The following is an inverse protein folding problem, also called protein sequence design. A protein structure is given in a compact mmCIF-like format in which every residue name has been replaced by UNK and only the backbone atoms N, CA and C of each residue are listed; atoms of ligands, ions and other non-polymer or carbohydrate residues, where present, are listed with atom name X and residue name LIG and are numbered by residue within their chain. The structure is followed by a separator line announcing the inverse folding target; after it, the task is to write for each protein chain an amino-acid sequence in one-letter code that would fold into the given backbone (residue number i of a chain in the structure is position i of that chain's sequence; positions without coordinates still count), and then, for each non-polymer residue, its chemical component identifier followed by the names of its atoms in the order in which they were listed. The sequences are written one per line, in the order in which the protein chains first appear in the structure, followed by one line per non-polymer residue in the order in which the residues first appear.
data_IF_447525300239
#
_entry.id   IF_447525300239
#
_cell.length_a   1.000
_cell.length_b   1.000
_cell.length_c   1.000
_cell.angle_alpha   90.00
_cell.angle_beta   90.00
_cell.angle_gamma   90.00
#
_symmetry.space_group_name_H-M   'P 1'
#
loop_
_entity.id
_entity.type
_entity.pdbx_description
1 polymer ?
#
# COMPACT_ATOMS: atom_id res chain seq x y z
N UNK A 1 37.78 -28.30 -10.02
CA UNK A 1 37.80 -27.68 -8.94
C UNK A 1 36.27 -28.33 -8.27
N UNK A 2 36.73 -28.95 -7.26
CA UNK A 2 35.43 -29.94 -7.02
C UNK A 2 35.13 -28.79 -5.36
N UNK A 3 34.13 -28.64 -5.55
CA UNK A 3 33.60 -27.56 -4.47
C UNK A 3 32.43 -28.39 -3.74
N UNK A 4 33.34 -28.67 -2.79
CA UNK A 4 32.91 -29.50 -1.80
C UNK A 4 31.86 -28.39 -0.98
N UNK A 5 30.64 -29.18 -1.45
CA UNK A 5 29.64 -28.36 -0.63
C UNK A 5 29.00 -28.72 0.58
N UNK A 6 29.45 -28.17 1.86
CA UNK A 6 29.49 -28.94 3.32
C UNK A 6 27.76 -29.21 3.38
N UNK A 7 27.37 -30.29 3.80
CA UNK A 7 26.08 -31.43 4.17
C UNK A 7 25.46 -30.22 4.78
N UNK A 8 23.77 -29.86 4.39
CA UNK A 8 23.69 -29.06 5.27
C UNK A 8 22.71 -30.05 6.44
N UNK A 9 22.89 -29.93 7.64
CA UNK A 9 22.40 -30.40 9.00
C UNK A 9 22.15 -29.54 9.58
N UNK A 10 20.93 -28.69 10.22
CA UNK A 10 20.86 -27.56 11.07
C UNK A 10 19.84 -28.12 11.60
N UNK A 11 19.84 -28.02 13.00
CA UNK A 11 18.97 -27.95 14.07
C UNK A 11 18.80 -26.60 14.28
N UNK A 12 16.74 -26.45 14.69
CA UNK A 12 16.05 -25.15 14.57
C UNK A 12 15.32 -24.54 16.22
N UNK A 13 15.64 -24.58 17.30
CA UNK A 13 14.85 -24.35 18.48
C UNK A 13 13.87 -23.29 18.40
N UNK A 14 13.04 -23.19 18.20
CA UNK A 14 11.84 -22.08 18.58
C UNK A 14 11.07 -21.87 19.76
N UNK A 15 11.16 -20.75 20.63
CA UNK A 15 10.66 -20.78 22.26
C UNK A 15 9.94 -19.59 22.26
N UNK A 16 9.02 -19.26 22.65
CA UNK A 16 8.09 -17.86 23.66
C UNK A 16 7.34 -18.04 22.22
N UNK A 17 5.71 -17.55 22.78
CA UNK A 17 4.62 -17.76 21.66
C UNK A 17 4.42 -18.85 20.89
N UNK A 18 5.28 -20.28 20.68
CA UNK A 18 5.53 -21.32 20.28
C UNK A 18 6.57 -22.13 20.89
N UNK A 19 6.97 -23.18 21.06
CA UNK A 19 7.49 -24.46 21.25
C UNK A 19 7.65 -25.49 20.18
N UNK A 20 8.58 -25.29 19.32
CA UNK A 20 8.79 -26.09 18.54
C UNK A 20 10.15 -26.30 17.92
N UNK A 21 10.94 -27.48 17.51
CA UNK A 21 12.04 -28.05 17.23
C UNK A 21 12.05 -28.65 15.34
N UNK A 22 12.57 -27.73 14.86
CA UNK A 22 12.93 -28.14 13.27
C UNK A 22 14.20 -28.82 12.86
N UNK A 23 14.44 -29.87 12.34
CA UNK A 23 15.49 -30.15 11.78
C UNK A 23 15.50 -29.91 10.06
N UNK A 24 16.68 -29.48 9.37
CA UNK A 24 16.83 -29.16 8.16
C UNK A 24 18.23 -29.89 7.55
N UNK A 25 18.10 -30.69 6.53
CA UNK A 25 19.32 -31.97 6.44
C UNK A 25 18.62 -31.77 4.79
N UNK A 26 20.23 -32.62 4.67
CA UNK A 26 20.19 -32.59 2.87
C UNK A 26 18.77 -33.37 2.17
N UNK A 27 18.00 -33.99 2.39
CA UNK A 27 16.50 -34.54 2.19
C UNK A 27 15.72 -33.51 2.06
N UNK A 28 15.48 -32.85 3.37
CA UNK A 28 14.37 -31.85 3.27
C UNK A 28 14.93 -30.37 3.26
N UNK A 29 16.10 -29.95 2.50
CA UNK A 29 16.48 -28.49 2.73
C UNK A 29 15.62 -27.85 1.96
N UNK A 30 14.39 -28.02 0.68
CA UNK A 30 13.80 -27.90 -0.09
C UNK A 30 12.33 -27.65 0.44
N UNK A 31 12.22 -28.07 1.84
CA UNK A 31 11.09 -27.98 2.36
C UNK A 31 10.61 -26.99 3.16
N UNK A 32 10.08 -25.75 2.75
CA UNK A 32 9.62 -25.27 3.97
C UNK A 32 8.83 -25.30 4.69
N UNK A 33 9.33 -25.66 5.74
CA UNK A 33 8.37 -26.15 7.54
C UNK A 33 8.03 -24.41 7.58
N UNK A 34 6.81 -24.26 8.15
CA UNK A 34 6.11 -23.48 8.53
C UNK A 34 5.05 -24.11 9.67
N UNK A 35 5.62 -23.26 10.88
CA UNK A 35 4.90 -23.12 12.47
C UNK A 35 4.01 -22.00 12.40
N UNK A 36 2.83 -21.83 13.08
CA UNK A 36 2.31 -21.15 13.52
C UNK A 36 2.00 -20.65 14.84
N UNK A 37 2.51 -19.38 15.19
CA UNK A 37 2.77 -18.86 16.53
C UNK A 37 1.71 -18.71 17.41
N UNK A 38 1.45 -19.44 18.25
CA UNK A 38 0.07 -19.51 19.29
C UNK A 38 -0.59 -18.29 19.96
N UNK A 39 0.18 -17.43 20.70
CA UNK A 39 0.13 -16.13 21.14
C UNK A 39 0.89 -15.14 20.78
N UNK A 40 -0.10 -14.14 20.47
CA UNK A 40 0.68 -12.52 19.66
C UNK A 40 0.06 -11.26 20.50
N UNK A 41 0.85 -10.55 21.03
CA UNK A 41 2.14 -10.49 20.66
C UNK A 41 3.10 -11.52 21.18
N UNK A 42 4.25 -11.86 20.98
CA UNK A 42 5.33 -12.46 21.77
C UNK A 42 6.20 -12.04 21.11
N UNK A 43 7.87 -12.53 22.35
CA UNK A 43 8.67 -12.01 21.93
C UNK A 43 9.38 -13.76 21.66
N UNK A 44 9.53 -14.14 20.05
CA UNK A 44 10.14 -15.92 19.77
C UNK A 44 11.63 -15.57 19.70
N UNK A 45 12.26 -16.59 20.56
CA UNK A 45 14.10 -16.57 20.81
C UNK A 45 13.92 -18.12 19.84
N UNK A 46 15.02 -18.19 19.03
CA UNK A 46 15.20 -18.67 17.78
C UNK A 46 16.80 -18.93 18.04
N UNK A 47 16.57 -20.34 18.29
CA UNK A 47 18.40 -20.93 18.12
C UNK A 47 18.71 -21.94 17.26
N UNK A 48 19.75 -21.93 16.40
CA UNK A 48 19.87 -22.68 15.27
C UNK A 48 21.58 -23.20 15.79
N UNK A 49 22.01 -24.54 15.67
CA UNK A 49 23.10 -25.25 15.33
C UNK A 49 23.19 -26.34 14.49
N UNK A 50 24.51 -26.36 13.86
CA UNK A 50 25.41 -27.99 13.15
C UNK A 50 25.43 -27.02 11.90
N UNK A 51 26.05 -27.43 10.41
CA UNK A 51 26.45 -26.97 9.30
C UNK A 51 25.35 -26.64 8.34
N UNK A 52 25.92 -25.47 7.73
CA UNK A 52 24.87 -24.97 6.73
C UNK A 52 24.51 -23.50 7.15
N UNK A 53 23.53 -22.94 6.05
CA UNK A 53 22.64 -21.85 6.22
C UNK A 53 21.07 -21.98 5.80
N UNK A 54 20.38 -21.41 6.10
CA UNK A 54 18.67 -21.26 6.38
C UNK A 54 18.42 -20.36 6.43
N UNK A 55 16.78 -19.65 5.78
CA UNK A 55 16.42 -18.61 6.04
C UNK A 55 15.20 -18.66 7.00
N UNK A 56 15.21 -18.10 7.87
CA UNK A 56 13.77 -18.18 8.27
C UNK A 56 13.20 -16.84 8.61
N UNK A 57 12.07 -16.77 8.13
CA UNK A 57 10.91 -15.86 8.07
C UNK A 57 9.83 -15.56 8.97
N UNK A 58 9.18 -14.72 9.61
CA UNK A 58 8.12 -14.70 10.41
C UNK A 58 7.19 -13.73 9.78
N UNK A 59 6.15 -13.95 9.24
CA UNK A 59 4.66 -13.01 9.25
C UNK A 59 3.86 -12.62 10.09
N UNK A 60 3.37 -12.08 10.65
CA UNK A 60 2.36 -11.58 11.08
C UNK A 60 1.23 -10.46 9.96
N UNK A 61 -0.29 -10.79 10.36
CA UNK A 61 -1.12 -10.38 9.06
C UNK A 61 -2.27 -9.93 10.74
N UNK A 62 -2.56 -8.84 10.50
CA UNK A 62 -3.68 -8.00 11.22
C UNK A 62 -4.04 -6.67 10.51
N UNK A 63 -5.74 -6.68 10.81
CA UNK A 63 -5.92 -5.28 10.67
C UNK A 63 -6.36 -4.10 11.58
N UNK A 64 -6.14 -3.06 10.77
CA UNK A 64 -5.77 -1.98 11.67
C UNK A 64 -7.22 -1.04 11.32
N UNK A 65 -7.79 -0.01 12.28
CA UNK A 65 -8.78 0.74 11.33
C UNK A 65 -7.73 1.58 11.27
N UNK A 66 -6.61 2.11 11.76
CA UNK A 66 -5.72 3.09 11.29
C UNK A 66 -4.60 2.39 10.98
N UNK A 67 -3.77 3.19 9.82
CA UNK A 67 -2.52 2.87 9.36
C UNK A 67 -1.57 3.47 10.71
N UNK A 68 -0.43 2.28 10.76
CA UNK A 68 0.38 2.59 11.80
C UNK A 68 0.77 3.90 11.38
N UNK A 69 2.08 4.43 12.78
CA UNK A 69 2.56 5.89 12.74
C UNK A 69 3.46 6.10 11.46
N UNK A 70 3.96 5.03 10.70
CA UNK A 70 5.23 5.34 9.68
C UNK A 70 4.24 6.00 8.66
N UNK A 71 3.50 7.06 8.73
CA UNK A 71 2.66 7.97 7.66
C UNK A 71 3.52 8.67 7.54
N UNK A 72 4.78 8.54 6.52
CA UNK A 72 5.83 9.67 5.60
C UNK A 72 4.92 10.31 4.65
N UNK A 73 3.70 10.43 4.16
CA UNK A 73 3.41 10.85 3.07
C UNK A 73 1.74 11.63 4.05
N UNK A 74 1.71 13.02 3.87
CA UNK A 74 -0.27 13.11 3.73
C UNK A 74 -0.75 13.30 2.80
N UNK A 75 -1.89 12.51 3.00
CA UNK A 75 -2.70 12.32 1.59
C UNK A 75 -4.71 12.41 2.33
N UNK A 76 -5.03 13.30 1.21
CA UNK A 76 -5.83 13.50 1.66
C UNK A 76 -6.74 13.62 0.28
N UNK A 77 -8.38 12.76 0.35
CA UNK A 77 -9.26 12.67 -1.15
C UNK A 77 -10.54 13.77 -0.87
N UNK A 78 -10.55 14.71 -1.74
CA UNK A 78 -11.83 15.22 -1.85
C UNK A 78 -12.98 14.93 -2.95
N UNK A 79 -14.63 14.90 -3.11
CA UNK A 79 -15.03 15.18 -4.00
C UNK A 79 -15.96 16.51 -4.12
N UNK A 80 -16.28 16.54 -4.82
CA UNK A 80 -17.00 18.16 -4.97
C UNK A 80 -18.24 17.93 -6.42
N UNK A 81 -19.53 18.56 -6.04
CA UNK A 81 -20.19 18.23 -6.81
C UNK A 81 -19.82 19.07 -8.60
N UNK A 82 -20.34 19.13 -9.86
CA UNK A 82 -19.63 19.75 -10.98
C UNK A 82 -21.13 19.47 -11.79
N UNK A 83 -21.75 19.12 -11.38
CA UNK A 83 -23.16 18.79 -12.46
C UNK A 83 -24.62 19.54 -11.05
N UNK A 84 -25.43 19.59 -11.72
CA UNK A 84 -26.83 19.83 -11.00
C UNK A 84 -27.48 18.58 -10.06
N UNK A 85 -26.89 17.77 -10.62
CA UNK A 85 -28.10 15.93 -10.55
C UNK A 85 -26.32 15.55 -9.66
N UNK A 86 -25.61 16.15 -9.40
CA UNK A 86 -24.46 15.37 -8.00
C UNK A 86 -23.93 14.61 -9.11
N UNK A 87 -24.22 13.73 -10.54
CA UNK A 87 -23.72 12.72 -10.88
C UNK A 87 -22.50 12.17 -11.68
N UNK A 88 -21.79 13.92 -11.71
CA UNK A 88 -20.59 14.37 -12.24
C UNK A 88 -20.21 14.82 -10.71
N UNK A 89 -18.67 14.46 -10.56
CA UNK A 89 -18.36 15.44 -9.46
C UNK A 89 -16.39 15.54 -10.00
N UNK A 90 -15.85 16.22 -9.44
CA UNK A 90 -14.71 16.42 -9.39
C UNK A 90 -13.71 16.13 -8.58
N UNK A 91 -12.95 14.86 -8.26
CA UNK A 91 -12.48 14.39 -7.38
C UNK A 91 -10.87 15.21 -7.34
N UNK A 92 -10.42 15.78 -5.94
CA UNK A 92 -9.17 16.50 -5.91
C UNK A 92 -8.19 15.65 -4.79
N UNK A 93 -7.27 15.31 -4.86
CA UNK A 93 -6.19 14.51 -4.46
C UNK A 93 -5.00 15.67 -3.85
N UNK A 94 -5.00 15.47 -2.24
CA UNK A 94 -4.02 16.61 -2.03
C UNK A 94 -2.70 15.45 -1.16
N UNK A 95 -1.60 15.79 -2.06
CA UNK A 95 -0.14 14.93 -1.16
C UNK A 95 0.69 15.58 -1.08
N UNK A 96 1.53 15.31 -0.19
CA UNK A 96 3.04 15.81 0.21
C UNK A 96 3.64 14.46 1.29
N UNK A 97 5.21 15.14 0.92
CA UNK A 97 6.06 14.13 2.14
C UNK A 97 6.42 14.70 3.15
N UNK A 98 6.02 14.31 4.46
CA UNK A 98 6.04 15.11 5.82
C UNK A 98 7.26 15.08 6.24
N UNK A 99 8.65 14.32 5.97
CA UNK A 99 9.96 14.34 6.26
C UNK A 99 10.22 15.78 6.20
N UNK A 100 10.34 16.85 7.25
CA UNK A 100 10.87 18.25 6.64
C UNK A 100 12.34 18.51 6.08
N UNK A 101 12.70 19.11 4.98
CA UNK A 101 13.85 19.20 4.39
C UNK A 101 14.07 18.44 3.15
N UNK A 102 12.56 17.40 3.16
CA UNK A 102 13.72 16.27 2.40
C UNK A 102 12.05 15.91 1.09
N UNK A 103 12.94 15.33 -0.13
CA UNK A 103 11.86 15.07 -0.71
C UNK A 103 11.72 13.52 -0.90
N UNK A 104 10.82 12.72 -1.05
CA UNK A 104 10.37 11.50 -1.26
C UNK A 104 10.86 11.58 -3.22
N UNK A 105 11.57 10.49 -3.69
CA UNK A 105 11.68 10.02 -4.97
C UNK A 105 10.40 9.79 -5.49
N UNK A 106 10.96 8.61 -6.65
CA UNK A 106 9.76 8.21 -7.44
C UNK A 106 8.69 7.71 -6.87
N UNK A 107 7.60 8.41 -6.61
CA UNK A 107 6.29 7.73 -5.72
C UNK A 107 4.55 7.25 -6.81
N UNK A 108 4.19 6.60 -6.18
CA UNK A 108 2.78 6.25 -6.82
C UNK A 108 1.77 6.58 -5.84
N UNK A 109 0.82 7.43 -6.39
CA UNK A 109 -0.45 7.86 -5.76
C UNK A 109 -1.54 6.54 -6.44
N UNK A 110 -2.52 5.54 -5.85
CA UNK A 110 -3.13 5.18 -6.33
C UNK A 110 -4.94 5.49 -5.61
N UNK A 111 -5.56 5.67 -6.47
CA UNK A 111 -7.41 6.06 -6.26
C UNK A 111 -8.15 5.28 -6.56
N UNK A 112 -8.89 4.58 -5.73
CA UNK A 112 -9.86 3.31 -5.82
C UNK A 112 -11.29 4.27 -6.42
N UNK A 113 -12.00 3.89 -6.90
CA UNK A 113 -13.20 4.95 -6.41
C UNK A 113 -14.11 4.52 -5.50
N UNK A 114 -14.86 4.98 -4.82
CA UNK A 114 -16.06 4.84 -4.65
C UNK A 114 -16.95 3.40 -5.39
N UNK A 115 -17.82 2.68 -4.51
CA UNK A 115 -18.63 1.57 -5.39
C UNK A 115 -19.80 2.77 -6.25
N UNK A 116 -19.89 2.02 -7.35
CA UNK A 116 -20.92 2.98 -8.38
C UNK A 116 -20.84 4.04 -9.21
N UNK A 117 -19.15 4.54 -8.89
CA UNK A 117 -18.49 5.58 -9.82
C UNK A 117 -17.48 5.20 -10.57
N UNK A 118 -16.83 5.46 -11.55
CA UNK A 118 -16.33 5.65 -12.71
C UNK A 118 -15.62 6.48 -12.86
N UNK A 119 -14.02 7.11 -12.56
CA UNK A 119 -13.48 7.69 -13.74
C UNK A 119 -13.39 7.79 -14.83
N UNK A 120 -13.62 9.46 -15.12
CA UNK A 120 -13.55 9.96 -16.76
C UNK A 120 -12.37 9.84 -17.42
N UNK A 121 -11.81 8.84 -17.88
CA UNK A 121 -10.60 8.78 -19.16
C UNK A 121 -10.02 9.84 -19.09
N UNK A 122 -10.75 10.87 -19.64
CA UNK A 122 -10.15 11.69 -20.62
C UNK A 122 -9.77 13.36 -20.29
N UNK A 123 -10.65 12.76 -18.54
CA UNK A 123 -10.31 14.04 -17.58
C UNK A 123 -8.73 13.29 -16.94
N UNK A 124 -8.33 12.01 -16.54
CA UNK A 124 -7.34 11.13 -15.73
C UNK A 124 -6.35 11.29 -17.30
N UNK A 125 -6.20 11.36 -18.54
CA UNK A 125 -5.03 11.82 -19.30
C UNK A 125 -4.57 13.08 -19.53
N UNK A 126 -5.30 14.00 -19.17
CA UNK A 126 -5.20 15.38 -19.10
C UNK A 126 -4.00 15.32 -17.70
N UNK A 127 -4.30 14.77 -16.99
CA UNK A 127 -3.20 14.75 -16.15
C UNK A 127 -1.46 14.81 -16.46
N UNK A 128 -1.34 14.16 -17.03
CA UNK A 128 0.19 13.64 -17.45
C UNK A 128 0.52 14.85 -18.29
N UNK A 129 -0.44 15.23 -18.99
CA UNK A 129 -0.41 16.32 -20.41
C UNK A 129 -0.29 18.09 -19.66
N UNK A 130 -0.94 18.18 -18.77
CA UNK A 130 -0.53 19.50 -18.02
C UNK A 130 0.89 19.82 -17.09
N UNK A 131 1.45 20.47 -17.82
CA UNK A 131 2.74 21.31 -17.83
C UNK A 131 2.55 22.04 -16.29
N UNK A 132 1.72 22.23 -15.57
CA UNK A 132 1.50 22.50 -14.22
C UNK A 132 1.47 21.84 -12.98
N UNK A 133 1.84 20.31 -13.17
CA UNK A 133 1.54 19.55 -12.33
C UNK A 133 2.90 18.09 -12.68
N UNK A 134 3.40 17.75 -11.59
CA UNK A 134 4.28 16.53 -12.08
C UNK A 134 4.21 14.96 -12.26
N UNK A 135 2.75 15.11 -12.41
CA UNK A 135 2.38 13.62 -13.10
C UNK A 135 3.11 13.69 -14.45
N UNK A 136 3.64 12.44 -14.10
CA UNK A 136 4.38 11.83 -15.39
C UNK A 136 3.79 10.48 -16.03
N UNK A 137 2.83 10.14 -15.43
CA UNK A 137 1.91 9.10 -15.60
C UNK A 137 0.43 9.11 -15.23
N UNK A 138 -0.72 8.82 -15.85
CA UNK A 138 -2.01 8.13 -15.24
C UNK A 138 -2.32 7.45 -15.87
N UNK A 139 -2.95 6.47 -15.10
CA UNK A 139 -3.47 5.12 -15.57
C UNK A 139 -4.74 4.91 -15.11
N UNK A 140 -5.66 4.33 -15.61
CA UNK A 140 -6.85 3.36 -15.14
C UNK A 140 -7.07 2.33 -15.35
N UNK A 141 -7.07 1.58 -14.38
CA UNK A 141 -7.11 0.17 -13.72
C UNK A 141 -8.12 -0.73 -12.91
N UNK A 142 -8.92 -1.36 -13.17
CA UNK A 142 -9.77 -1.78 -12.22
C UNK A 142 -10.55 -0.79 -10.96
N UNK A 143 -11.34 0.30 -12.30
CA UNK A 143 -11.95 1.07 -11.59
C UNK A 143 -10.89 1.96 -10.19
N UNK A 144 -9.58 2.00 -10.71
CA UNK A 144 -8.91 3.03 -9.74
C UNK A 144 -7.96 3.61 -10.75
N UNK A 145 -7.65 4.63 -10.40
CA UNK A 145 -6.62 5.63 -10.88
C UNK A 145 -5.36 5.78 -10.44
N UNK A 146 -4.11 5.09 -11.18
CA UNK A 146 -2.89 5.38 -10.66
C UNK A 146 -1.88 6.59 -11.13
N UNK A 147 -1.31 7.15 -10.42
CA UNK A 147 -0.71 8.25 -11.09
C UNK A 147 0.58 8.18 -10.35
N UNK A 148 2.33 7.95 -11.40
CA UNK A 148 2.87 8.32 -10.95
C UNK A 148 3.61 9.81 -10.97
N UNK A 149 4.60 10.27 -9.84
CA UNK A 149 5.44 11.03 -9.83
C UNK A 149 7.09 10.94 -9.71
N UNK A 150 7.54 11.41 -10.21
CA UNK A 150 9.37 11.55 -10.50
C UNK A 150 9.52 12.47 -8.69
N UNK A 151 9.11 12.88 -7.93
CA UNK A 151 9.31 13.27 -6.61
C UNK A 151 8.28 14.13 -6.15
N UNK A 152 7.87 13.85 -4.66
CA UNK A 152 6.81 14.49 -4.04
C UNK A 152 7.68 14.98 -2.81
N UNK A 153 7.11 16.23 -2.92
CA UNK A 153 7.94 17.78 -1.36
C UNK A 153 7.16 17.79 -0.33
N UNK A 154 7.95 18.17 0.08
CA UNK A 154 7.08 18.84 1.56
C UNK A 154 5.77 20.10 1.20
N UNK A 155 5.48 20.71 0.19
CA UNK A 155 4.48 21.28 -0.58
C UNK A 155 3.45 20.28 -0.66
N UNK A 156 2.22 21.04 -0.69
CA UNK A 156 0.96 20.41 -1.23
C UNK A 156 0.94 20.29 -2.18
N UNK A 157 0.97 19.22 -2.92
CA UNK A 157 0.46 19.21 -3.93
C UNK A 157 -0.93 18.30 -4.59
N UNK A 158 -1.48 19.44 -5.42
CA UNK A 158 -3.50 19.05 -5.29
C UNK A 158 -3.14 18.63 -7.29
N UNK A 159 -3.61 17.93 -7.49
CA UNK A 159 -3.92 17.33 -8.74
C UNK A 159 -6.03 16.94 -8.65
N UNK A 160 -6.92 16.76 -9.78
CA UNK A 160 -8.22 16.51 -9.69
C UNK A 160 -8.40 16.12 -11.08
N UNK A 161 -9.25 15.11 -10.92
CA UNK A 161 -10.46 14.31 -12.33
C UNK A 161 -11.31 14.16 -11.84
N UNK A 162 -12.57 14.33 -13.05
CA UNK A 162 -13.28 14.05 -13.11
C UNK A 162 -14.25 12.87 -12.90
N UNK A 163 -15.17 12.23 -12.25
CA UNK A 163 -15.31 11.18 -12.04
C UNK A 163 -17.16 11.13 -12.15
N UNK A 164 -17.69 10.17 -12.33
CA UNK A 164 -19.22 9.86 -12.97
C UNK A 164 -20.13 8.70 -12.41
N UNK A 165 -21.16 8.90 -11.46
CA UNK A 165 -21.78 7.84 -11.15
C UNK A 165 -22.48 7.22 -12.35
N UNK A 166 -21.58 5.62 -12.75
CA UNK A 166 -22.34 4.55 -13.41
C UNK A 166 -23.59 3.73 -12.97
N UNK A 167 -23.29 3.40 -11.46
CA UNK A 167 -24.68 2.81 -11.03
C UNK A 167 -24.92 3.65 -9.64
N UNK A 168 -26.49 3.78 -9.43
CA UNK A 168 -26.60 4.12 -8.22
C UNK A 168 -26.69 3.09 -7.12
N UNK A 169 -25.71 3.50 -5.76
CA UNK A 169 -25.98 1.89 -4.80
C UNK A 169 -26.42 2.49 -3.74
N UNK A 170 -27.44 2.03 -2.91
CA UNK A 170 -27.56 2.71 -1.77
C UNK A 170 -26.72 2.59 -0.11
N UNK A 171 -26.00 1.76 -0.07
CA UNK A 171 -24.68 1.67 0.40
C UNK A 171 -23.41 1.46 -0.36
N UNK A 172 -22.86 2.70 -0.54
CA UNK A 172 -21.36 2.71 -1.71
C UNK A 172 -20.74 2.50 0.24
N UNK A 173 -19.72 1.25 -1.03
CA UNK A 173 -18.48 1.38 -0.07
C UNK A 173 -17.90 2.74 -0.22
N UNK A 174 -16.76 2.92 0.94
CA UNK A 174 -15.94 4.57 0.61
C UNK A 174 -14.86 3.80 -0.24
N UNK A 175 -14.39 4.95 -1.22
CA UNK A 175 -13.15 5.07 -2.16
C UNK A 175 -11.19 4.49 -0.89
N UNK A 176 -10.84 4.23 -1.83
CA UNK A 176 -9.45 4.24 -0.71
C UNK A 176 -8.17 5.06 -1.62
N UNK A 177 -7.52 5.87 -1.14
CA UNK A 177 -6.69 6.08 -1.77
C UNK A 177 -4.94 5.84 -1.11
N UNK A 178 -4.16 5.74 -1.57
CA UNK A 178 -2.58 5.25 -1.09
C UNK A 178 -1.71 5.69 -1.96
N UNK A 179 -0.55 6.45 -1.26
CA UNK A 179 0.54 6.75 -1.67
C UNK A 179 1.49 5.92 -0.93
N UNK A 180 3.00 5.57 -2.05
CA UNK A 180 4.11 5.17 -1.57
C UNK A 180 5.11 5.70 -2.23
N UNK A 181 6.41 5.30 -1.50
CA UNK A 181 7.24 5.37 -2.28
C UNK A 181 8.03 4.33 -3.49
N UNK A 182 8.28 4.02 -4.48
CA UNK A 182 8.30 2.98 -5.16
C UNK A 182 9.23 2.09 -5.34
N UNK A 183 10.56 2.78 -4.75
CA UNK A 183 11.95 1.83 -4.14
C UNK A 183 11.91 1.14 -2.42
N UNK A 184 10.93 2.42 -2.11
CA UNK A 184 10.61 1.59 -0.10
C UNK A 184 9.35 1.87 -0.18
N UNK A 185 8.11 0.87 -0.25
CA UNK A 185 6.42 0.81 -0.70
C UNK A 185 6.29 0.76 1.00
N UNK A 186 7.12 0.69 2.12
CA UNK A 186 6.75 0.53 3.39
C UNK A 186 6.74 2.34 3.91
N UNK A 187 7.22 2.80 2.77
CA UNK A 187 7.05 4.33 3.46
C UNK A 187 5.81 4.57 2.73
N UNK A 188 4.37 4.61 3.26
CA UNK A 188 3.49 4.64 2.18
C UNK A 188 2.33 5.74 4.13
N UNK A 189 1.22 6.57 2.81
CA UNK A 189 0.03 6.63 3.64
C UNK A 189 -0.92 6.17 2.99
N UNK A 190 -2.21 5.96 4.08
CA UNK A 190 -3.99 5.37 2.96
C UNK A 190 -4.62 6.17 3.53
N UNK A 191 -5.78 6.84 2.76
CA UNK A 191 -7.09 6.70 3.81
C UNK A 191 -8.19 6.68 2.85
N UNK A 192 -9.21 6.71 3.58
CA UNK A 192 -10.53 6.51 2.51
C UNK A 192 -11.16 7.50 2.64
N UNK A 193 -12.24 7.62 1.53
CA UNK A 193 -12.98 9.06 1.36
C UNK A 193 -14.42 8.55 1.08
N UNK A 194 -15.26 9.34 1.02
CA UNK A 194 -16.70 9.79 0.70
C UNK A 194 -17.06 10.58 0.07
N UNK A 195 -18.15 10.42 -0.68
CA UNK A 195 -18.57 12.00 -0.84
C UNK A 195 -19.60 12.46 0.62
N UNK A 196 -19.25 13.77 0.78
CA UNK A 196 -19.74 13.58 2.10
C UNK A 196 -21.45 14.26 1.66
N UNK A 197 -22.50 13.86 2.48
CA UNK A 197 -23.85 14.46 2.40
C UNK A 197 -23.59 15.88 2.62
N UNK A 198 -23.82 16.92 1.15
CA UNK A 198 -24.64 17.54 1.43
C UNK A 198 -25.86 17.44 1.50
N UNK A 199 -26.27 17.04 2.93
CA UNK A 199 -27.90 17.36 3.34
C UNK A 199 -27.57 18.20 4.47
N UNK A 200 -27.92 19.47 4.34
CA UNK A 200 -28.41 19.93 5.71
C UNK A 200 -29.73 19.81 5.83
N UNK A 201 -30.41 20.03 7.02
CA UNK A 201 -31.27 20.58 7.57
C UNK A 201 -31.24 21.55 7.81
#
# INVERSE_FOLDING_TARGET
MLVYKDPVDIKVSITGGIQEAVQVNENNKLLVQRNMVTYVPSTLKIQASGPGCGLIQTSLRYNTKTPPEKQKFFLQVTGECSSADCKQRKLTTIVSYLPKGKIAGMSVVQIKMITGISPVRDSVKKLASDPNNIIIRADVEDNQVICYFWEISNNDMQFSFDVEQVVEVENPQPGTAKVFDYYAPENSASTSYTFGNSASP
#
